data_IF_598266544600
#
_entry.id   IF_598266544600
#
_cell.length_a   1.000
_cell.length_b   1.000
_cell.length_c   1.000
_cell.angle_alpha   90.00
_cell.angle_beta   90.00
_cell.angle_gamma   90.00
#
_symmetry.space_group_name_H-M   'P 1'
#
loop_
_entity.id
_entity.type
_entity.pdbx_description
1 polymer ?
#
# COMPACT_ATOMS: atom_id res chain seq x y z
N UNK A 1 1.79 -0.57 14.68
CA UNK A 1 2.64 -1.42 13.25
C UNK A 1 2.44 -2.63 13.17
N UNK A 2 1.62 -3.52 12.08
CA UNK A 2 0.95 -4.06 11.89
C UNK A 2 2.00 -5.12 10.60
N UNK A 3 1.90 -6.42 10.95
CA UNK A 3 2.38 -7.42 9.47
C UNK A 3 1.21 -7.83 8.79
N UNK A 4 1.37 -8.73 7.75
CA UNK A 4 0.47 -9.12 7.16
C UNK A 4 -0.44 -9.62 7.57
N UNK A 5 -0.28 -10.70 9.05
CA UNK A 5 -1.08 -11.64 9.62
C UNK A 5 -1.80 -10.75 10.19
N UNK A 6 -1.91 -9.51 10.67
CA UNK A 6 -2.62 -8.74 11.28
C UNK A 6 -3.52 -8.29 10.71
N UNK A 7 -2.86 -7.27 9.31
CA UNK A 7 -4.06 -6.87 8.39
C UNK A 7 -4.85 -8.21 8.17
N UNK A 8 -4.77 -9.41 7.83
CA UNK A 8 -5.36 -9.92 7.48
C UNK A 8 -6.47 -9.97 8.16
N UNK A 9 -6.57 -10.69 9.56
CA UNK A 9 -7.00 -10.45 10.67
C UNK A 9 -8.52 -9.46 10.68
N UNK A 10 -7.67 -8.42 10.53
CA UNK A 10 -8.37 -6.71 10.13
C UNK A 10 -9.28 -7.03 9.28
N UNK A 11 -9.23 -7.48 8.25
CA UNK A 11 -9.92 -7.26 6.81
C UNK A 11 -11.22 -8.52 7.05
N UNK A 12 -11.03 -9.67 7.56
CA UNK A 12 -12.11 -10.69 8.09
C UNK A 12 -13.53 -9.91 8.55
N UNK A 13 -12.36 -9.04 9.70
CA UNK A 13 -13.51 -8.46 11.25
C UNK A 13 -14.29 -6.84 10.06
N UNK A 14 -13.81 -6.73 9.02
CA UNK A 14 -14.34 -5.42 8.00
C UNK A 14 -15.48 -5.36 7.54
N UNK A 15 -16.05 -5.20 7.22
CA UNK A 15 -17.43 -5.12 5.78
C UNK A 15 -16.75 -4.42 4.92
N UNK A 16 -15.53 -2.87 5.03
CA UNK A 16 -15.77 -2.17 4.67
C UNK A 16 -13.75 -2.23 3.84
N UNK A 17 -13.69 -2.39 2.79
CA UNK A 17 -12.82 -2.24 1.72
C UNK A 17 -11.72 -1.04 1.93
N UNK A 18 -10.83 -0.82 2.38
CA UNK A 18 -9.71 0.51 2.53
C UNK A 18 -9.21 0.38 0.92
N UNK A 19 -8.35 1.13 0.58
CA UNK A 19 -7.62 1.21 -0.13
C UNK A 19 -6.40 1.04 0.39
N UNK A 20 -5.05 0.45 -0.36
CA UNK A 20 -4.18 -0.22 -0.03
C UNK A 20 -2.97 0.46 -1.25
N UNK A 21 -2.47 0.92 -0.21
CA UNK A 21 -0.92 1.96 -0.83
C UNK A 21 0.60 1.36 -0.36
N UNK A 22 1.12 0.87 -1.64
CA UNK A 22 2.80 0.52 -0.77
C UNK A 22 3.56 1.61 -0.59
N UNK A 23 3.92 2.23 0.47
CA UNK A 23 5.10 3.60 -0.23
C UNK A 23 6.59 2.77 -0.19
N UNK A 24 6.94 2.85 -1.38
CA UNK A 24 8.02 2.49 -1.85
C UNK A 24 8.24 2.03 -3.18
N UNK A 25 8.60 2.29 -4.45
CA UNK A 25 7.88 2.01 -5.76
C UNK A 25 9.51 1.38 -6.42
N UNK A 26 10.19 1.23 -5.37
CA UNK A 26 11.58 0.69 -5.83
C UNK A 26 11.41 -1.23 -5.62
N UNK A 27 12.80 -1.78 -5.33
CA UNK A 27 12.75 -3.17 -5.32
C UNK A 27 11.75 -3.81 -3.86
N UNK A 28 11.63 -3.18 -2.79
CA UNK A 28 11.34 -3.52 -1.55
C UNK A 28 9.44 -3.52 -1.64
N UNK A 29 9.45 -2.42 -2.47
CA UNK A 29 7.69 -2.14 -2.90
C UNK A 29 6.73 -3.41 -3.81
N UNK A 30 8.24 -4.10 -4.57
CA UNK A 30 8.17 -5.23 -5.89
C UNK A 30 7.67 -5.99 -4.51
N UNK A 31 8.30 -6.31 -3.67
CA UNK A 31 8.65 -7.23 -2.89
C UNK A 31 7.66 -7.42 -2.27
N UNK A 32 7.20 -6.68 -1.71
CA UNK A 32 6.21 -6.06 -0.41
C UNK A 32 4.59 -6.40 -1.51
N UNK A 33 4.98 -5.78 -2.27
CA UNK A 33 3.03 -6.35 -3.61
C UNK A 33 3.30 -8.08 -3.74
N UNK A 34 4.23 -9.01 -3.72
CA UNK A 34 4.22 -10.25 -4.15
C UNK A 34 4.07 -10.60 -2.82
N UNK A 35 4.30 -9.61 -1.82
CA UNK A 35 4.02 -10.59 -0.42
C UNK A 35 2.34 -10.69 -0.36
N UNK A 36 1.74 -9.69 -0.60
CA UNK A 36 0.64 -9.23 -1.02
C UNK A 36 -0.95 -9.81 -1.10
N UNK A 37 0.20 -10.52 -2.62
CA UNK A 37 -0.55 -11.46 -3.49
C UNK A 37 -0.39 -12.91 -2.80
N UNK A 38 0.21 -13.01 -2.35
CA UNK A 38 -0.02 -14.41 -1.43
C UNK A 38 -0.90 -14.84 -0.81
N UNK A 39 -1.49 -14.20 -0.27
CA UNK A 39 -2.63 -13.43 0.89
C UNK A 39 -3.66 -12.84 -0.10
N UNK A 40 -3.51 -12.64 -0.87
CA UNK A 40 -5.02 -12.34 -1.98
C UNK A 40 -5.57 -10.70 -1.88
N UNK A 41 -4.30 -10.39 -1.89
CA UNK A 41 -4.44 -8.89 -1.90
C UNK A 41 -3.73 -7.86 -2.88
N UNK A 42 -4.29 -6.66 -3.38
CA UNK A 42 -3.75 -5.81 -4.09
C UNK A 42 -3.62 -4.74 -3.31
N UNK A 43 -2.17 -3.75 -3.81
CA UNK A 43 -2.33 -2.47 -3.84
C UNK A 43 -3.21 -1.52 -4.74
N UNK A 44 -3.45 -0.75 -4.58
CA UNK A 44 -4.23 -0.06 -5.60
C UNK A 44 -3.25 1.26 -6.10
N UNK A 45 -2.31 1.84 -5.30
CA UNK A 45 -0.65 2.46 -5.62
C UNK A 45 -0.03 2.33 -5.08
N UNK A 46 1.30 2.98 -5.69
CA UNK A 46 2.58 3.00 -4.88
C UNK A 46 2.39 4.28 -4.67
N UNK A 47 3.18 4.19 -3.67
CA UNK A 47 3.83 6.14 -3.36
C UNK A 47 5.34 5.94 -3.23
N UNK A 48 5.71 7.12 -3.74
CA UNK A 48 7.58 7.39 -3.14
C UNK A 48 7.72 8.96 -3.23
N UNK A 49 8.78 9.09 -2.38
CA UNK A 49 9.04 10.73 -2.69
C UNK A 49 10.08 10.98 -3.39
N UNK A 50 10.45 10.04 -4.19
CA UNK A 50 10.77 10.39 -5.19
C UNK A 50 10.75 10.96 -6.89
N UNK A 51 10.36 12.35 -6.82
CA UNK A 51 9.77 12.35 -7.61
C UNK A 51 10.21 12.46 -9.37
N UNK A 52 10.93 11.94 -9.60
CA UNK A 52 11.18 10.68 -10.93
C UNK A 52 10.55 9.78 -11.16
N UNK A 53 9.81 9.18 -10.06
CA UNK A 53 9.03 8.19 -10.28
C UNK A 53 7.78 8.29 -10.66
N UNK A 54 7.05 9.71 -10.21
CA UNK A 54 5.89 10.22 -9.94
C UNK A 54 5.61 10.25 -11.70
N UNK A 55 4.12 9.80 -12.00
CA UNK A 55 4.04 9.47 -13.65
C UNK A 55 4.53 8.40 -13.61
N UNK A 56 4.82 7.71 -13.52
CA UNK A 56 5.60 5.92 -13.99
C UNK A 56 4.71 4.79 -13.38
N UNK A 57 4.79 3.52 -13.74
CA UNK A 57 3.66 2.43 -13.52
C UNK A 57 4.75 1.56 -13.05
N UNK A 58 4.58 0.87 -11.68
CA UNK A 58 5.29 -0.19 -11.10
C UNK A 58 3.73 -1.55 -11.20
N UNK A 59 4.21 -2.48 -11.68
CA UNK A 59 3.08 -3.47 -12.08
C UNK A 59 1.63 -3.34 -12.54
N UNK A 60 2.11 -2.32 -12.93
CA UNK A 60 0.25 -1.42 -13.79
C UNK A 60 -0.20 -0.67 -13.01
N UNK A 61 0.91 -0.86 -11.57
CA UNK A 61 0.30 0.95 -10.56
C UNK A 61 1.22 2.17 -10.71
N UNK A 62 -0.31 3.21 -10.39
CA UNK A 62 0.45 4.06 -10.75
C UNK A 62 1.51 4.84 -9.38
N UNK A 63 2.13 5.44 -9.56
CA UNK A 63 3.45 6.09 -8.72
C UNK A 63 2.70 7.42 -8.23
N UNK A 64 1.94 7.69 -7.21
CA UNK A 64 1.81 8.95 -6.37
C UNK A 64 2.34 9.71 -5.52
N UNK A 65 2.37 10.71 -5.45
CA UNK A 65 3.58 11.51 -4.17
C UNK A 65 2.79 11.65 -3.10
N UNK A 66 4.13 11.70 -1.71
CA UNK A 66 3.31 11.70 -0.49
C UNK A 66 2.67 12.70 -0.58
N UNK A 67 2.61 13.88 -0.80
CA UNK A 67 1.31 14.65 -0.53
C UNK A 67 0.00 14.34 -1.23
N UNK A 68 -0.45 13.27 -2.41
CA UNK A 68 -1.54 12.67 -2.47
C UNK A 68 -2.08 12.03 -1.84
N UNK A 69 -1.26 11.48 -0.31
CA UNK A 69 -1.97 10.70 0.37
C UNK A 69 -3.15 11.41 1.77
N UNK A 70 -2.88 13.07 1.45
CA UNK A 70 -3.73 13.25 2.50
C UNK A 70 -4.72 13.42 1.37
N UNK A 71 -5.33 13.63 0.35
CA UNK A 71 -5.91 13.23 -0.28
C UNK A 71 -6.90 12.00 -0.14
N UNK A 72 -6.82 10.88 0.52
CA UNK A 72 -7.37 9.94 0.18
C UNK A 72 -7.76 9.30 1.89
N UNK A 73 -9.19 8.82 2.30
CA UNK A 73 -9.72 8.66 3.35
C UNK A 73 -9.13 7.97 4.49
N UNK A 74 -9.41 7.98 5.97
CA UNK A 74 -8.86 7.77 6.65
C UNK A 74 -8.57 6.44 6.52
N UNK A 75 -9.46 6.08 6.07
CA UNK A 75 -9.82 4.37 5.90
C UNK A 75 -8.35 3.70 4.70
N UNK A 76 -7.57 4.41 4.65
CA UNK A 76 -6.53 3.83 3.71
C UNK A 76 -5.18 3.25 4.56
N UNK A 77 -5.06 2.09 4.09
CA UNK A 77 -4.23 1.11 4.70
C UNK A 77 -2.62 1.63 3.80
N UNK A 78 -1.64 0.94 4.64
CA UNK A 78 -0.09 1.86 4.26
C UNK A 78 0.83 0.97 4.13
N UNK A 79 1.48 0.29 3.19
CA UNK A 79 2.40 -1.40 3.68
C UNK A 79 3.53 0.03 3.54
N UNK A 80 5.01 -0.57 4.64
CA UNK A 80 6.45 -0.08 4.53
C UNK A 80 7.07 -1.36 4.72
N UNK A 81 8.12 -1.57 3.52
CA UNK A 81 8.80 -2.51 3.86
C UNK A 81 8.41 -3.68 4.38
N UNK A 82 7.10 -4.52 3.86
CA UNK A 82 6.37 -4.98 4.32
C UNK A 82 5.36 -4.73 5.61
N UNK A 83 5.73 -3.90 6.44
CA UNK A 83 4.78 -3.69 7.86
C UNK A 83 3.88 -2.71 7.12
N UNK A 84 2.72 -3.09 7.98
CA UNK A 84 1.38 -2.54 7.50
C UNK A 84 1.24 -1.24 8.62
N UNK A 85 0.91 -0.26 8.15
CA UNK A 85 0.48 1.22 9.45
C UNK A 85 -1.03 1.43 8.67
N UNK A 86 -1.89 1.73 9.99
CA UNK A 86 -3.44 2.61 9.31
C UNK A 86 -3.00 3.91 9.28
N UNK A 87 -3.85 4.70 8.99
CA UNK A 87 -4.34 5.93 8.56
C UNK A 87 -4.89 6.56 10.09
N UNK A 88 -5.57 5.83 10.35
CA UNK A 88 -6.72 6.17 11.50
C UNK A 88 -5.65 7.39 12.68
#
# INVERSE_FOLDING_TARGET
MLQFRDYQSKLINSDKKNNLIIYGAGTLGKVTLQALRKYNFEADFFCDSDVRKHNLKVEEKAIISPEKLTSFDQDTDIFVSNIYFSSI
#
